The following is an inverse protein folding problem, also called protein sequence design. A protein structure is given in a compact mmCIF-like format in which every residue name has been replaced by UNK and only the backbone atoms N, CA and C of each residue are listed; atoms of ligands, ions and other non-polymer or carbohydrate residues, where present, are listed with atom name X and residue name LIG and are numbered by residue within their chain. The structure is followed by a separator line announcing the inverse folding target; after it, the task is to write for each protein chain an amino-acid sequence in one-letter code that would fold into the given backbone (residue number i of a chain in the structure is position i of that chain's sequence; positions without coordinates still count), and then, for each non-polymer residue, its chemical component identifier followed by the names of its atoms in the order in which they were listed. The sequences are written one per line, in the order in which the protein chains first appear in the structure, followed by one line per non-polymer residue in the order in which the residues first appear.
data_IF_190661011569
#
_entry.id   IF_190661011569
#
_cell.length_a   1.000
_cell.length_b   1.000
_cell.length_c   1.000
_cell.angle_alpha   90.00
_cell.angle_beta   90.00
_cell.angle_gamma   90.00
#
_symmetry.space_group_name_H-M   'P 1'
#
loop_
_entity.id
_entity.type
_entity.pdbx_description
1 polymer ?
#
# COMPACT_ATOMS: atom_id res chain seq x y z
N UNK A 1 -2.06 13.75 26.38
CA UNK A 1 -2.56 15.39 26.21
C UNK A 1 -1.65 16.69 25.89
N UNK A 2 -1.01 16.43 24.70
CA UNK A 2 -0.28 17.30 24.63
C UNK A 2 -1.06 18.67 23.96
N UNK A 3 -0.50 19.69 25.16
CA UNK A 3 -1.35 21.33 25.13
C UNK A 3 -0.87 21.71 23.78
N UNK A 4 -1.39 21.92 22.64
CA UNK A 4 -1.32 22.98 21.51
C UNK A 4 -1.33 24.72 22.09
N UNK A 5 -0.37 24.85 22.40
CA UNK A 5 -0.09 26.37 22.23
C UNK A 5 -0.29 27.51 21.14
N UNK A 6 -1.21 28.41 21.57
CA UNK A 6 -1.97 28.78 19.90
C UNK A 6 -1.07 30.34 19.74
N UNK A 7 0.00 29.70 19.36
CA UNK A 7 1.08 30.60 18.67
C UNK A 7 1.68 30.24 18.03
N UNK A 8 1.20 29.83 16.83
CA UNK A 8 1.49 29.09 15.32
C UNK A 8 1.64 30.69 14.21
N UNK A 9 2.75 30.87 14.10
CA UNK A 9 2.31 32.28 13.30
C UNK A 9 2.39 31.77 11.74
N UNK A 10 2.48 32.66 10.94
CA UNK A 10 1.89 32.45 9.21
C UNK A 10 3.01 30.89 8.93
N UNK A 11 3.71 31.33 9.21
CA UNK A 11 5.12 30.35 8.62
C UNK A 11 5.11 28.88 8.54
N UNK A 12 3.88 28.16 9.54
CA UNK A 12 3.48 26.68 9.73
C UNK A 12 2.45 26.77 9.05
N UNK A 13 1.61 27.63 8.16
CA UNK A 13 0.51 27.40 7.26
C UNK A 13 1.49 26.93 5.57
N UNK A 14 2.15 28.08 5.52
CA UNK A 14 3.32 27.93 4.05
C UNK A 14 4.36 26.74 4.00
N UNK A 15 4.17 26.19 4.68
CA UNK A 15 5.47 25.11 4.15
C UNK A 15 4.83 23.48 5.06
N UNK A 16 3.82 23.60 5.82
CA UNK A 16 3.49 22.42 6.37
C UNK A 16 2.63 21.61 5.22
N UNK A 17 1.53 22.44 4.67
CA UNK A 17 0.53 21.73 3.50
C UNK A 17 1.11 21.21 2.91
N UNK A 18 2.30 21.83 1.89
CA UNK A 18 3.19 21.59 0.69
C UNK A 18 4.25 20.12 1.07
N UNK A 19 4.73 20.69 2.27
CA UNK A 19 5.54 19.44 2.34
C UNK A 19 4.68 17.96 2.70
N UNK A 20 3.64 18.05 3.53
CA UNK A 20 2.64 17.12 3.78
C UNK A 20 2.17 16.75 1.93
N UNK A 21 1.70 17.28 1.03
CA UNK A 21 1.23 16.91 0.06
C UNK A 21 2.62 16.29 -0.64
N UNK A 22 4.06 17.00 -0.67
CA UNK A 22 5.03 16.04 -1.25
C UNK A 22 5.04 14.70 -0.68
N UNK A 23 5.02 14.32 0.90
CA UNK A 23 5.09 13.13 1.76
C UNK A 23 3.93 12.58 1.11
N UNK A 24 2.94 12.56 0.74
CA UNK A 24 1.72 12.03 0.53
C UNK A 24 1.86 11.32 -0.82
N UNK A 25 2.13 11.74 -1.89
CA UNK A 25 2.64 11.51 -2.76
C UNK A 25 3.60 10.27 -3.02
N UNK A 26 5.17 10.49 -2.00
CA UNK A 26 5.87 9.70 -1.70
C UNK A 26 5.29 8.56 -1.77
N UNK A 27 4.49 8.63 0.15
CA UNK A 27 4.09 7.29 0.30
C UNK A 27 3.39 6.80 -0.66
N UNK A 28 2.55 7.53 -1.66
CA UNK A 28 1.62 6.56 -2.74
C UNK A 28 2.68 5.65 -3.48
N UNK A 29 3.60 6.06 -3.97
CA UNK A 29 4.36 5.65 -5.27
C UNK A 29 5.01 4.56 -3.88
N UNK A 30 5.61 4.43 -2.63
CA UNK A 30 5.98 3.65 -2.28
C UNK A 30 4.96 2.49 -1.68
N UNK A 31 3.74 2.65 -1.25
CA UNK A 31 2.66 1.49 -1.51
C UNK A 31 2.59 0.64 -2.58
N UNK A 32 2.84 1.46 -3.97
CA UNK A 32 2.92 0.74 -5.21
C UNK A 32 4.04 -0.23 -5.40
N UNK A 33 5.10 0.58 -5.20
CA UNK A 33 6.16 -0.79 -5.17
C UNK A 33 5.86 -1.89 -3.75
N UNK A 34 5.21 -1.32 -2.63
CA UNK A 34 5.42 -2.87 -1.68
C UNK A 34 4.61 -4.24 -2.16
N UNK A 35 3.26 -3.37 -2.48
CA UNK A 35 2.49 -4.12 -3.41
C UNK A 35 3.05 -5.20 -4.28
N UNK A 36 3.67 -4.35 -5.50
CA UNK A 36 4.07 -5.58 -6.24
C UNK A 36 4.91 -6.38 -6.34
N UNK A 37 6.09 -6.16 -5.11
CA UNK A 37 6.95 -6.70 -4.51
C UNK A 37 6.47 -8.42 -3.99
N UNK A 38 5.01 -7.77 -3.01
CA UNK A 38 4.44 -8.58 -2.40
C UNK A 38 4.00 -9.76 -3.45
N UNK A 39 3.08 -9.54 -4.50
CA UNK A 39 3.04 -10.39 -5.45
C UNK A 39 3.73 -11.46 -6.24
N UNK A 40 5.04 -10.06 -6.32
CA UNK A 40 5.79 -11.33 -7.07
C UNK A 40 6.58 -12.33 -5.74
N UNK A 41 6.41 -11.55 -4.32
CA UNK A 41 7.05 -12.50 -3.75
C UNK A 41 6.21 -13.86 -3.35
N UNK A 42 4.91 -13.57 -3.98
CA UNK A 42 3.78 -14.64 -3.49
C UNK A 42 3.84 -15.94 -4.80
N UNK A 43 4.17 -15.21 -5.78
CA UNK A 43 4.18 -15.80 -7.14
C UNK A 43 5.30 -16.78 -6.99
N UNK A 44 6.68 -16.36 -6.59
CA UNK A 44 7.69 -17.00 -6.28
C UNK A 44 7.50 -17.88 -4.75
N UNK A 45 6.87 -17.89 -3.78
CA UNK A 45 6.34 -18.61 -2.95
C UNK A 45 4.96 -19.94 -3.51
N UNK A 46 4.50 -19.72 -4.83
CA UNK A 46 3.24 -19.93 -4.91
C UNK A 46 3.69 -22.21 -4.74
N UNK A 47 5.00 -22.23 -5.08
CA UNK A 47 4.47 -23.46 -4.65
C UNK A 47 4.95 -24.15 -3.25
N UNK A 48 4.84 -22.83 -1.76
CA UNK A 48 5.16 -23.35 -0.47
C UNK A 48 4.14 -22.93 -0.03
N UNK A 49 2.85 -22.43 -0.81
CA UNK A 49 1.67 -21.63 -0.37
C UNK A 49 2.21 -20.39 -0.13
N UNK A 50 2.50 -19.87 -0.39
CA UNK A 50 2.38 -18.27 -0.57
C UNK A 50 3.24 -17.69 0.63
N UNK A 51 3.36 -16.45 1.09
CA UNK A 51 3.87 -15.32 2.02
C UNK A 51 2.73 -15.91 3.06
N UNK A 52 1.66 -15.91 2.62
CA UNK A 52 0.82 -16.50 4.13
C UNK A 52 1.22 -17.39 4.80
N UNK A 53 1.66 -18.74 4.37
CA UNK A 53 2.20 -19.86 5.00
C UNK A 53 3.40 -19.73 5.73
N UNK A 54 4.26 -19.35 5.26
CA UNK A 54 5.77 -18.20 5.21
C UNK A 54 5.59 -17.66 6.98
N UNK A 55 4.78 -16.76 6.66
CA UNK A 55 4.75 -15.74 7.92
C UNK A 55 3.60 -16.21 9.14
N UNK A 56 2.65 -17.12 9.08
CA UNK A 56 2.23 -17.71 10.07
C UNK A 56 1.08 -16.93 10.16
N UNK A 57 1.01 -15.70 9.97
CA UNK A 57 -0.33 -15.03 10.78
C UNK A 57 -0.46 -13.92 9.77
N UNK A 58 0.32 -12.94 8.77
CA UNK A 58 0.29 -12.15 8.11
C UNK A 58 0.04 -12.28 6.44
N UNK A 59 -1.26 -12.91 6.01
CA UNK A 59 -1.44 -13.27 5.02
C UNK A 59 -1.40 -12.23 3.93
N UNK A 60 -1.84 -11.18 4.36
CA UNK A 60 -2.65 -9.97 3.60
C UNK A 60 -2.31 -8.49 3.90
N UNK A 61 -1.57 -7.81 4.30
CA UNK A 61 -1.51 -6.74 5.01
C UNK A 61 -1.85 -5.56 3.86
N UNK A 62 -3.13 -4.96 4.07
CA UNK A 62 -3.97 -4.50 3.31
C UNK A 62 -3.65 -3.35 3.83
N UNK A 63 -3.11 -2.79 2.20
CA UNK A 63 -2.69 -1.43 2.18
C UNK A 63 -3.93 -0.50 0.91
N UNK A 64 -4.53 0.24 2.55
CA UNK A 64 -5.55 1.16 1.50
C UNK A 64 -5.09 2.04 0.51
N UNK A 65 -6.01 2.14 -0.52
CA UNK A 65 -5.25 2.93 -1.96
C UNK A 65 -6.29 3.85 -1.71
N UNK A 66 -6.27 4.71 -0.84
CA UNK A 66 -7.63 5.85 -0.25
C UNK A 66 -6.82 7.44 -0.53
N UNK A 67 -5.94 7.29 -1.58
CA UNK A 67 -5.44 8.77 -2.68
C UNK A 67 -5.04 8.18 -3.98
N UNK A 68 -5.67 8.94 -4.08
CA UNK A 68 -5.62 9.22 -6.22
C UNK A 68 -4.70 7.98 -6.60
N UNK A 69 -4.63 6.64 -6.94
CA UNK A 69 -4.09 6.01 -7.66
C UNK A 69 -5.05 4.38 -8.11
N UNK A 70 -5.12 3.97 -9.13
CA UNK A 70 -5.48 2.88 -10.20
C UNK A 70 -5.86 1.82 -9.58
N UNK A 71 -6.71 1.68 -9.41
CA UNK A 71 -7.79 0.31 -8.63
C UNK A 71 -6.60 -0.90 -8.43
N UNK A 72 -6.04 -1.30 -7.28
CA UNK A 72 -6.08 -2.64 -7.13
C UNK A 72 -6.61 -3.73 -6.87
N UNK A 73 -7.66 -2.89 -7.11
CA UNK A 73 -8.78 -4.03 -7.19
C UNK A 73 -8.78 -4.68 -8.60
N UNK A 74 -8.73 -4.12 -9.11
CA UNK A 74 -8.95 -4.43 -10.55
C UNK A 74 -7.46 -4.97 -10.70
N UNK A 75 -6.49 -4.88 -10.72
CA UNK A 75 -5.18 -5.92 -10.73
C UNK A 75 -5.59 -6.84 -10.87
N UNK A 76 -6.20 -6.84 -9.25
CA UNK A 76 -6.49 -8.32 -8.56
C UNK A 76 -7.36 -8.97 -8.92
N UNK A 77 -8.65 -8.68 -9.53
CA UNK A 77 -9.44 -9.06 -10.50
C UNK A 77 -9.09 -9.82 -11.71
N UNK A 78 -7.46 -9.13 -12.22
CA UNK A 78 -7.22 -9.88 -13.18
C UNK A 78 -6.67 -11.25 -12.99
N UNK A 79 -5.66 -11.24 -11.77
CA UNK A 79 -4.97 -12.08 -11.03
C UNK A 79 -6.04 -13.22 -10.65
N UNK A 80 -6.81 -13.18 -10.53
CA UNK A 80 -8.27 -13.89 -9.87
C UNK A 80 -8.47 -14.74 -11.04
N UNK A 81 -9.17 -14.27 -12.11
CA UNK A 81 -9.25 -14.86 -13.51
C UNK A 81 -8.01 -15.29 -13.81
N UNK A 82 -6.87 -14.98 -14.04
CA UNK A 82 -5.84 -15.83 -14.38
C UNK A 82 -5.56 -17.18 -13.41
N UNK A 83 -5.35 -16.92 -12.53
CA UNK A 83 -5.98 -18.33 -10.99
C UNK A 83 -6.34 -19.26 -11.96
N UNK A 84 -7.86 -18.88 -12.11
CA UNK A 84 -8.79 -19.64 -11.96
C UNK A 84 -8.91 -20.14 -13.41
N UNK A 85 -8.37 -19.67 -14.11
CA UNK A 85 -7.86 -20.20 -15.69
C UNK A 85 -6.89 -21.71 -15.49
N UNK A 86 -6.34 -21.34 -14.71
CA UNK A 86 -4.75 -22.62 -14.27
C UNK A 86 -4.88 -23.16 -13.19
N UNK A 87 -5.99 -23.18 -12.55
CA UNK A 87 -6.17 -24.30 -11.54
C UNK A 87 -6.91 -25.22 -11.87
N UNK A 88 -6.35 -26.38 -12.44
CA UNK A 88 -6.97 -27.66 -12.56
C UNK A 88 -8.07 -28.27 -11.20
#
# INVERSE_FOLDING_TARGET
MSHRNSNSGPLDRKYFMPCFLGWAQEVDAFRISVTQHRVALDILLAGKGGLCVLFNNTCCTYIPDNVHSSNMTDALNILRQLRDKYTV
#
